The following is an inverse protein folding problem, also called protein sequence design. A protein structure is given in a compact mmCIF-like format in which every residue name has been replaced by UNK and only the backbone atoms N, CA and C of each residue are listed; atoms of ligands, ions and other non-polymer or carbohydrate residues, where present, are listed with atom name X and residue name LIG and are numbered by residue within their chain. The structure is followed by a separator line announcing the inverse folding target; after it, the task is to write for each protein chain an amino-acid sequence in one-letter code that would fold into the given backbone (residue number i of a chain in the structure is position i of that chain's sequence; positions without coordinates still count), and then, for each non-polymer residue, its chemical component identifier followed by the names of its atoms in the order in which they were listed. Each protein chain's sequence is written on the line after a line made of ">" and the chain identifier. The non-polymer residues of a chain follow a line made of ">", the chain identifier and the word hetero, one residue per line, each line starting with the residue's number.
data_IF_240038895263
#
_entry.id   IF_240038895263
#
_cell.length_a   1.000
_cell.length_b   1.000
_cell.length_c   1.000
_cell.angle_alpha   90.00
_cell.angle_beta   90.00
_cell.angle_gamma   90.00
#
_symmetry.space_group_name_H-M   'P 1'
#
loop_
_entity.id
_entity.type
_entity.pdbx_description
1 polymer ?
#
# COMPACT_ATOMS: atom_id res chain seq x y z
N UNK A 1 68.72 6.46 -1.41
CA UNK A 1 67.78 5.53 -1.87
C UNK A 1 66.81 5.80 -1.34
N UNK A 2 66.06 6.60 -2.48
CA UNK A 2 64.40 6.90 -1.95
C UNK A 2 63.51 6.23 -2.31
N UNK A 3 62.84 5.54 -1.45
CA UNK A 3 61.50 4.55 -2.06
C UNK A 3 60.38 5.56 -1.91
N UNK A 4 59.84 5.97 -3.04
CA UNK A 4 58.55 6.88 -3.20
C UNK A 4 57.94 5.55 -2.78
N UNK A 5 56.70 5.87 -1.70
CA UNK A 5 55.49 5.35 -1.51
C UNK A 5 54.26 5.87 -2.13
N UNK A 6 53.87 5.45 -3.42
CA UNK A 6 52.55 5.80 -3.75
C UNK A 6 51.55 5.43 -3.21
N UNK A 7 50.62 6.05 -2.20
CA UNK A 7 49.62 5.45 -1.58
C UNK A 7 48.55 5.69 -2.69
N UNK A 8 47.91 5.19 -2.78
CA UNK A 8 46.42 5.01 -3.47
C UNK A 8 45.40 5.63 -2.96
N UNK A 9 44.87 6.00 -3.46
CA UNK A 9 43.70 6.57 -2.21
C UNK A 9 42.56 6.09 -3.32
N UNK A 10 42.12 4.86 -3.09
CA UNK A 10 40.79 4.45 -3.41
C UNK A 10 39.75 4.93 -3.21
N UNK A 11 39.05 5.69 -3.54
CA UNK A 11 37.75 6.18 -3.26
C UNK A 11 36.74 5.52 -4.11
N UNK A 12 36.37 4.82 -2.82
CA UNK A 12 35.50 4.42 -2.78
C UNK A 12 34.02 5.12 -3.41
N UNK A 13 33.28 4.99 -4.26
CA UNK A 13 31.51 5.44 -4.65
C UNK A 13 30.88 4.41 -3.46
N UNK A 14 30.19 4.89 -2.85
CA UNK A 14 29.36 4.50 -2.43
C UNK A 14 28.33 5.08 -3.07
N UNK A 15 27.71 4.00 -4.30
CA UNK A 15 26.57 4.31 -4.51
C UNK A 15 25.47 3.71 -3.77
N UNK A 16 24.72 4.61 -3.08
CA UNK A 16 23.48 4.59 -1.95
C UNK A 16 22.59 4.19 -3.05
N UNK A 17 22.25 2.88 -3.19
CA UNK A 17 21.08 2.43 -4.28
C UNK A 17 19.87 2.68 -3.30
N UNK A 18 19.31 4.16 -4.14
CA UNK A 18 17.87 4.52 -3.13
C UNK A 18 16.90 3.60 -3.43
N UNK A 19 16.67 2.39 -3.33
CA UNK A 19 15.63 1.46 -3.38
C UNK A 19 14.51 2.63 -3.54
N UNK A 20 13.75 2.67 -4.48
CA UNK A 20 12.52 3.30 -4.22
C UNK A 20 11.41 2.15 -3.81
N UNK A 21 11.20 2.71 -2.56
CA UNK A 21 10.06 1.65 -1.87
C UNK A 21 8.77 1.84 -2.59
N UNK A 22 9.25 0.61 -3.54
CA UNK A 22 7.33 0.18 -4.06
C UNK A 22 6.30 -0.16 -3.09
N UNK A 23 5.40 0.81 -3.44
CA UNK A 23 4.08 0.87 -2.00
C UNK A 23 3.57 -0.46 -2.46
N UNK A 24 3.45 -1.35 -1.41
CA UNK A 24 3.34 -2.81 -1.20
C UNK A 24 1.59 -2.53 -1.28
N UNK A 25 1.05 -3.48 -1.95
CA UNK A 25 -0.72 -3.78 -2.28
C UNK A 25 -0.97 -4.40 -0.96
N UNK A 26 -1.93 -4.06 -0.05
CA UNK A 26 -2.01 -4.95 1.24
C UNK A 26 -2.88 -6.30 0.84
N UNK A 27 -2.61 -7.76 1.35
CA UNK A 27 -3.36 -8.46 1.13
C UNK A 27 -4.49 -8.32 2.10
N UNK A 28 -5.74 -9.10 0.94
CA UNK A 28 -7.23 -9.26 1.23
C UNK A 28 -7.06 -9.87 2.12
N UNK A 29 -7.87 -9.50 3.57
CA UNK A 29 -7.92 -10.64 4.97
C UNK A 29 -9.00 -11.52 4.70
N UNK A 30 -9.23 -12.60 5.05
CA UNK A 30 -10.11 -13.64 5.45
C UNK A 30 -11.10 -12.95 6.05
N UNK A 31 -12.32 -12.56 5.65
CA UNK A 31 -13.74 -12.39 6.88
C UNK A 31 -14.68 -13.63 7.20
N UNK A 32 -14.86 -13.62 8.80
CA UNK A 32 -15.17 -14.81 9.05
C UNK A 32 -16.47 -15.07 9.14
N UNK A 33 -16.94 -16.57 8.40
CA UNK A 33 -18.60 -16.98 8.11
C UNK A 33 -18.88 -16.14 9.58
N UNK A 34 -20.43 -15.09 9.63
CA UNK A 34 -21.23 -14.96 10.65
C UNK A 34 -21.86 -15.85 10.91
N UNK A 35 -22.27 -17.14 9.74
CA UNK A 35 -23.18 -18.33 10.58
C UNK A 35 -22.64 -19.52 10.98
N UNK A 36 -21.33 -19.12 11.30
CA UNK A 36 -20.59 -20.56 11.70
C UNK A 36 -19.62 -19.98 12.55
N UNK A 37 -18.75 -19.07 12.64
CA UNK A 37 -17.94 -17.95 13.64
C UNK A 37 -18.19 -18.18 15.10
N UNK A 38 -17.50 -18.21 15.90
CA UNK A 38 -17.47 -18.51 17.16
C UNK A 38 -17.14 -16.45 17.77
N UNK A 39 -17.70 -16.23 18.75
CA UNK A 39 -17.76 -14.73 19.03
C UNK A 39 -16.33 -13.88 19.15
N UNK A 40 -15.10 -15.11 19.07
CA UNK A 40 -13.75 -14.67 19.54
C UNK A 40 -13.39 -14.50 18.15
N UNK A 41 -13.58 -15.95 17.25
CA UNK A 41 -13.52 -15.37 16.06
C UNK A 41 -14.12 -14.13 15.23
N UNK A 42 -15.78 -13.56 15.16
CA UNK A 42 -16.09 -11.97 14.94
C UNK A 42 -15.11 -10.92 15.95
N UNK A 43 -14.84 -11.64 16.85
CA UNK A 43 -13.38 -10.69 17.65
C UNK A 43 -12.22 -9.95 16.73
N UNK A 44 -11.63 -10.92 16.58
CA UNK A 44 -10.92 -11.20 16.04
C UNK A 44 -10.70 -10.60 13.93
N UNK A 45 -11.61 -11.24 13.42
CA UNK A 45 -11.70 -10.71 12.44
C UNK A 45 -12.25 -9.53 12.69
N UNK A 46 -12.99 -8.04 13.17
CA UNK A 46 -13.29 -7.17 13.53
C UNK A 46 -11.63 -6.44 13.59
N UNK A 47 -10.64 -6.96 14.34
CA UNK A 47 -9.39 -6.40 14.84
C UNK A 47 -8.48 -6.33 12.85
N UNK A 48 -8.91 -7.69 12.39
CA UNK A 48 -8.22 -8.09 10.96
C UNK A 48 -8.55 -7.38 10.03
N UNK A 49 -9.96 -6.41 9.99
CA UNK A 49 -10.55 -5.30 9.16
C UNK A 49 -9.94 -3.97 9.48
N UNK A 50 -9.98 -3.65 10.61
CA UNK A 50 -9.13 -2.44 11.57
C UNK A 50 -7.66 -2.62 10.75
N UNK A 51 -7.06 -2.93 10.79
CA UNK A 51 -5.57 -3.68 10.68
C UNK A 51 -5.61 -3.24 8.97
N UNK A 52 -5.86 -4.02 8.25
CA UNK A 52 -6.35 -3.83 6.65
C UNK A 52 -6.57 -2.23 6.13
N UNK A 53 -7.58 -2.15 7.04
CA UNK A 53 -7.77 -0.85 6.75
C UNK A 53 -6.53 0.41 6.76
N UNK A 54 -6.14 0.21 7.83
CA UNK A 54 -4.76 0.93 7.61
C UNK A 54 -3.65 0.64 6.72
N UNK A 55 -3.67 -0.64 6.55
CA UNK A 55 -2.42 -0.78 5.91
C UNK A 55 -2.94 -0.73 4.76
N UNK A 56 -4.18 -0.23 4.21
CA UNK A 56 -4.78 0.48 3.04
C UNK A 56 -4.32 1.89 2.50
N UNK A 57 -5.06 2.54 3.88
CA UNK A 57 -4.87 4.20 4.26
C UNK A 57 -2.96 4.35 3.60
N UNK A 58 -1.69 3.56 4.60
CA UNK A 58 -0.65 3.90 3.91
C UNK A 58 -0.14 3.32 2.54
N UNK A 59 -1.16 2.19 2.26
CA UNK A 59 -0.63 2.14 0.72
C UNK A 59 -1.32 3.36 -0.23
N UNK A 60 -2.25 4.14 0.28
CA UNK A 60 -2.89 5.31 -0.73
C UNK A 60 -1.72 6.53 -0.21
N UNK A 61 -1.69 6.55 0.93
CA UNK A 61 -0.30 8.06 1.41
C UNK A 61 0.79 7.33 0.48
N UNK A 62 1.18 6.03 0.30
CA UNK A 62 2.19 5.52 -0.79
C UNK A 62 2.65 5.88 -1.93
N UNK A 63 1.65 5.46 -2.36
CA UNK A 63 0.93 5.84 -3.97
C UNK A 63 0.92 7.56 -4.41
N UNK A 64 0.21 7.87 -3.34
CA UNK A 64 -0.08 9.90 -3.67
C UNK A 64 1.94 10.45 -3.33
N UNK A 65 2.73 9.81 -2.68
CA UNK A 65 3.62 10.23 -2.49
C UNK A 65 5.11 10.01 -3.77
N UNK A 66 4.62 8.66 -3.70
CA UNK A 66 5.57 8.21 -5.21
C UNK A 66 4.89 9.13 -6.50
N UNK A 67 3.93 9.26 -6.85
CA UNK A 67 3.49 10.16 -7.71
C UNK A 67 3.96 11.49 -7.61
N UNK A 68 3.63 11.76 -6.52
CA UNK A 68 4.13 13.55 -6.54
C UNK A 68 5.86 13.52 -6.73
N UNK A 69 6.50 12.85 -6.40
CA UNK A 69 7.97 12.36 -6.87
C UNK A 69 7.96 12.23 -8.07
N UNK A 70 7.11 11.53 -8.90
CA UNK A 70 7.55 11.31 -10.26
C UNK A 70 7.07 11.99 -11.37
N UNK A 71 6.18 12.95 -10.85
CA UNK A 71 5.84 14.14 -11.47
C UNK A 71 6.90 15.41 -11.76
N UNK A 72 7.63 15.40 -9.94
CA UNK A 72 8.43 16.59 -9.84
C UNK A 72 9.82 16.47 -10.96
N UNK A 73 9.73 14.91 -10.69
CA UNK A 73 11.35 14.11 -11.77
C UNK A 73 11.02 14.13 -13.47
N UNK A 74 9.46 14.18 -13.81
CA UNK A 74 9.38 14.49 -15.18
C UNK A 74 9.53 15.96 -15.80
N UNK A 75 9.75 16.87 -15.47
CA UNK A 75 10.18 18.00 -16.27
C UNK A 75 8.83 18.93 -16.96
N UNK A 76 9.31 19.37 -18.07
CA UNK A 76 7.89 19.63 -18.56
C UNK A 76 7.57 18.57 -19.65
N UNK A 77 6.59 17.64 -19.71
CA UNK A 77 5.83 16.85 -20.50
C UNK A 77 4.40 17.54 -20.81
N UNK A 78 4.12 16.78 -22.44
CA UNK A 78 2.76 17.28 -22.86
C UNK A 78 1.85 17.14 -22.03
N UNK A 79 0.37 17.69 -22.45
CA UNK A 79 -0.74 17.60 -21.93
C UNK A 79 -1.81 16.11 -22.03
N UNK A 80 -1.24 15.59 -22.93
CA UNK A 80 -1.20 14.47 -23.12
C UNK A 80 -0.83 13.47 -22.10
N UNK A 81 0.44 13.79 -22.48
CA UNK A 81 1.25 12.46 -21.28
C UNK A 81 0.69 12.82 -19.89
N UNK A 82 0.48 14.34 -19.20
CA UNK A 82 -0.02 14.39 -17.89
C UNK A 82 -1.01 14.18 -17.71
N UNK A 83 -2.48 13.99 -17.85
CA UNK A 83 -3.95 13.12 -18.59
C UNK A 83 -3.66 11.70 -18.32
N UNK A 84 -2.92 10.83 -19.19
CA UNK A 84 -2.84 10.06 -19.05
C UNK A 84 -2.18 9.04 -17.80
N UNK A 85 -1.39 9.83 -17.45
CA UNK A 85 -0.42 9.50 -16.08
C UNK A 85 -1.99 9.69 -15.12
N UNK A 86 -2.23 10.74 -15.15
CA UNK A 86 -3.45 11.35 -13.71
C UNK A 86 -4.40 10.15 -13.89
N UNK A 87 -4.86 9.36 -15.12
CA UNK A 87 -5.85 8.87 -15.34
C UNK A 87 -5.43 7.60 -14.96
N UNK A 88 -4.65 7.13 -14.91
CA UNK A 88 -3.97 6.01 -14.61
C UNK A 88 -3.78 6.20 -13.13
N UNK A 89 -3.11 7.18 -12.47
CA UNK A 89 -3.18 7.26 -10.75
C UNK A 89 -4.50 6.85 -10.31
N UNK A 90 -5.21 7.60 -10.84
CA UNK A 90 -6.76 7.78 -10.09
C UNK A 90 -7.22 6.46 -10.23
N UNK A 91 -6.87 5.59 -11.59
CA UNK A 91 -7.90 4.15 -11.61
C UNK A 91 -7.06 3.33 -10.31
N UNK A 92 -5.82 3.29 -10.16
CA UNK A 92 -5.31 2.66 -8.93
C UNK A 92 -5.87 2.94 -8.03
N UNK A 93 -5.67 4.53 -7.19
CA UNK A 93 -6.64 4.82 -6.24
C UNK A 93 -7.55 4.49 -5.43
N UNK A 94 -8.66 4.39 -7.09
CA UNK A 94 -10.16 4.49 -6.58
C UNK A 94 -10.59 2.79 -6.67
N UNK A 95 -9.38 1.97 -6.93
CA UNK A 95 -9.68 0.27 -7.42
C UNK A 95 -9.15 -0.02 -5.57
N UNK A 96 -8.27 0.57 -5.53
CA UNK A 96 -7.71 0.53 -3.72
C UNK A 96 -8.97 0.88 -2.60
N UNK A 97 -9.57 2.24 -2.72
CA UNK A 97 -11.15 2.98 -2.12
C UNK A 97 -12.18 1.99 -1.70
N UNK A 98 -12.39 1.31 -3.55
CA UNK A 98 -13.37 0.29 -4.06
C UNK A 98 -13.09 -1.05 -2.87
N UNK A 99 -12.15 -1.58 -3.10
CA UNK A 99 -11.56 -2.81 -2.46
C UNK A 99 -11.62 -2.50 -1.29
N UNK A 100 -11.41 -1.49 -0.31
CA UNK A 100 -11.68 -1.41 1.17
C UNK A 100 -13.21 -0.97 1.49
N UNK A 101 -13.60 -0.82 0.63
CA UNK A 101 -15.51 -0.44 1.34
C UNK A 101 -16.17 -1.83 1.06
N UNK A 102 -15.72 -2.88 -0.08
CA UNK A 102 -16.22 -4.47 -0.09
C UNK A 102 -15.66 -5.28 0.95
N UNK A 103 -14.50 -5.47 1.74
CA UNK A 103 -14.11 -6.00 2.56
C UNK A 103 -15.12 -5.01 4.01
N UNK A 104 -15.61 -3.85 3.71
CA UNK A 104 -15.74 -3.27 4.99
C UNK A 104 -17.60 -3.76 4.94
N UNK A 105 -18.28 -3.56 3.62
CA UNK A 105 -19.67 -4.70 3.44
C UNK A 105 -19.54 -5.75 4.15
N UNK A 106 -18.43 -7.00 3.13
CA UNK A 106 -18.54 -8.37 3.49
C UNK A 106 -18.47 -8.24 5.04
N UNK A 107 -17.57 -7.87 5.65
CA UNK A 107 -17.59 -8.00 7.05
C UNK A 107 -19.03 -7.24 8.17
N UNK A 108 -19.23 -6.06 7.92
CA UNK A 108 -20.74 -5.58 8.30
C UNK A 108 -21.79 -7.50 7.93
N UNK A 109 -21.92 -7.59 6.70
CA UNK A 109 -22.99 -8.93 6.42
C UNK A 109 -22.43 -9.97 7.02
N UNK A 110 -21.57 -9.96 7.47
CA UNK A 110 -21.25 -11.44 8.56
C UNK A 110 -21.64 -10.55 10.16
N UNK A 111 -21.50 -9.90 10.50
CA UNK A 111 -21.15 -9.73 11.89
C UNK A 111 -23.13 -9.34 11.78
N UNK A 112 -24.33 -8.72 10.59
CA UNK A 112 -25.38 -9.42 10.77
C UNK A 112 -26.02 -10.57 10.72
N UNK A 113 -25.45 -11.64 10.20
CA UNK A 113 -25.59 -12.99 10.18
C UNK A 113 -25.02 -13.70 11.77
N UNK A 114 -24.40 -12.86 12.03
CA UNK A 114 -24.05 -13.29 13.42
C UNK A 114 -24.98 -13.17 14.46
N UNK A 115 -25.63 -11.84 14.45
CA UNK A 115 -26.52 -11.28 15.58
C UNK A 115 -27.79 -12.09 15.30
N UNK A 116 -27.96 -12.11 13.93
CA UNK A 116 -29.24 -12.84 13.39
C UNK A 116 -29.87 -14.46 14.27
N UNK A 117 -28.17 -15.31 13.73
CA UNK A 117 -28.37 -16.42 14.79
C UNK A 117 -28.40 -16.41 16.28
N UNK A 118 -27.96 -15.63 16.84
CA UNK A 118 -27.63 -15.62 18.30
C UNK A 118 -28.57 -14.75 18.67
N UNK A 119 -29.89 -14.24 18.41
CA UNK A 119 -31.48 -13.99 18.95
C UNK A 119 -32.03 -15.21 19.31
#
# INVERSE_FOLDING_TARGET
>A
MNKMIKTAVSVSMLFAAQAALACDYPQRIDVPNGTTASKDDMIAGQKGVKSYMTSMEEYLACIEADEAQAVLGMGDVDEDTKRQREEMFNKKYNAAVEEMNLVAEEFNMQVRAYKDRNR
#
